data_IF_143293038361
#
_entry.id   IF_143293038361
#
_cell.length_a   1.000
_cell.length_b   1.000
_cell.length_c   1.000
_cell.angle_alpha   90.00
_cell.angle_beta   90.00
_cell.angle_gamma   90.00
#
_symmetry.space_group_name_H-M   'P 1'
#
loop_
_entity.id
_entity.type
_entity.pdbx_description
1 polymer ?
#
# COMPACT_ATOMS: atom_id res chain seq x y z
N UNK A 1 -8.30 0.89 11.95
CA UNK A 1 -9.50 1.88 11.97
C UNK A 1 -10.31 1.63 11.03
N UNK A 2 -9.76 2.06 9.96
CA UNK A 2 -11.06 1.83 8.42
C UNK A 2 -11.13 0.58 8.05
N UNK A 3 -10.03 -0.31 7.55
CA UNK A 3 -10.31 -1.54 7.44
C UNK A 3 -11.27 -2.63 8.07
N UNK A 4 -11.14 -2.50 9.49
CA UNK A 4 -11.92 -3.36 10.27
C UNK A 4 -13.48 -2.58 10.25
N UNK A 5 -13.62 -1.70 10.04
CA UNK A 5 -15.14 -0.46 10.01
C UNK A 5 -15.72 -1.27 8.53
N UNK A 6 -14.79 -1.52 7.74
CA UNK A 6 -15.48 -1.45 6.29
C UNK A 6 -15.77 -3.20 6.10
N UNK A 7 -14.92 -4.13 6.61
CA UNK A 7 -15.09 -5.53 7.19
C UNK A 7 -16.66 -5.86 7.65
N UNK A 8 -16.56 -4.97 9.01
CA UNK A 8 -17.99 -4.96 10.23
C UNK A 8 -19.32 -4.44 9.28
N UNK A 9 -19.18 -3.59 8.37
CA UNK A 9 -20.19 -2.90 7.73
C UNK A 9 -20.35 -4.22 6.44
N UNK A 10 -19.42 -4.92 5.87
CA UNK A 10 -19.74 -5.96 4.61
C UNK A 10 -20.27 -7.06 5.49
N UNK A 11 -20.50 -7.42 6.65
CA UNK A 11 -20.99 -8.57 7.63
C UNK A 11 -22.12 -8.31 7.95
N UNK A 12 -22.86 -6.73 7.51
CA UNK A 12 -24.06 -6.50 8.21
C UNK A 12 -24.00 -5.69 9.78
N UNK A 13 -22.57 -5.80 10.32
CA UNK A 13 -22.48 -5.00 11.42
C UNK A 13 -22.50 -3.67 11.34
N UNK A 14 -23.92 -2.35 11.12
CA UNK A 14 -24.44 -1.39 10.99
C UNK A 14 -23.75 -0.22 12.34
N UNK A 15 -24.10 -1.06 13.51
CA UNK A 15 -24.04 -0.47 14.78
C UNK A 15 -22.43 -0.54 15.25
N UNK A 16 -21.72 0.50 14.10
CA UNK A 16 -20.02 0.36 15.22
C UNK A 16 -19.83 2.19 14.52
N UNK A 17 -18.70 2.79 15.61
CA UNK A 17 -18.66 3.79 16.31
C UNK A 17 -16.87 3.62 15.42
N UNK A 18 -16.56 4.59 14.66
CA UNK A 18 -14.93 4.85 14.37
C UNK A 18 -14.51 6.37 15.57
N UNK A 19 -13.82 6.40 15.78
CA UNK A 19 -13.24 7.68 16.80
C UNK A 19 -11.80 7.92 15.93
N UNK A 20 -11.56 8.92 15.53
CA UNK A 20 -10.41 9.65 15.68
C UNK A 20 -10.22 11.12 16.24
N UNK A 21 -8.89 11.00 16.86
CA UNK A 21 -8.61 13.10 17.24
C UNK A 21 -8.16 13.72 16.29
N UNK A 22 -8.37 13.16 14.86
CA UNK A 22 -8.28 14.44 14.15
C UNK A 22 -9.28 14.71 13.24
N UNK A 23 -9.68 16.10 13.36
CA UNK A 23 -10.80 17.33 13.23
C UNK A 23 -11.22 16.82 11.62
N UNK A 24 -10.09 16.34 11.02
CA UNK A 24 -10.58 16.21 9.15
C UNK A 24 -9.76 14.59 9.01
N UNK A 25 -10.15 13.91 7.94
CA UNK A 25 -9.55 13.55 7.06
C UNK A 25 -7.82 13.17 6.87
N UNK A 26 -7.12 12.77 6.66
CA UNK A 26 -5.43 12.98 6.43
C UNK A 26 -5.87 13.00 4.53
N UNK A 27 -4.99 14.11 4.34
CA UNK A 27 -5.11 14.40 3.02
C UNK A 27 -3.93 13.72 1.81
N UNK A 28 -2.95 14.01 2.60
CA UNK A 28 -1.41 13.33 2.37
C UNK A 28 -0.99 12.51 3.60
N UNK A 29 -1.20 11.02 2.80
CA UNK A 29 -0.59 9.58 4.02
C UNK A 29 1.23 10.15 4.04
N UNK A 30 1.11 8.98 5.35
CA UNK A 30 2.55 8.52 5.48
C UNK A 30 2.92 7.31 4.79
N UNK A 31 1.99 6.25 4.57
CA UNK A 31 1.91 5.18 3.77
C UNK A 31 1.60 4.85 2.34
N UNK A 32 1.97 4.69 1.24
CA UNK A 32 2.25 4.84 0.32
C UNK A 32 2.57 3.07 -0.32
N UNK A 33 3.67 2.18 -0.16
CA UNK A 33 3.45 0.77 -0.54
C UNK A 33 2.29 -0.24 0.13
N UNK A 34 1.68 -0.77 -1.00
CA UNK A 34 1.10 -2.09 -0.86
C UNK A 34 1.27 -3.08 -1.34
N UNK A 35 1.36 -4.57 -0.64
CA UNK A 35 1.76 -5.60 -0.54
C UNK A 35 0.36 -6.53 -1.51
N UNK A 36 1.13 -7.30 -2.54
CA UNK A 36 -0.21 -8.12 -3.20
C UNK A 36 -0.97 -8.70 -2.38
N UNK A 37 -1.23 -9.26 -1.23
CA UNK A 37 -1.92 -9.89 -0.30
C UNK A 37 -2.89 -8.54 0.34
N UNK A 38 -2.34 -7.10 0.61
CA UNK A 38 -3.55 -6.02 0.42
C UNK A 38 -3.98 -5.70 -0.58
N UNK A 39 -3.62 -5.81 -1.65
CA UNK A 39 -4.30 -6.06 -3.32
C UNK A 39 -5.90 -6.45 -3.04
N UNK A 40 -5.70 -7.69 -2.77
CA UNK A 40 -5.78 -9.11 -2.99
C UNK A 40 -7.88 -8.41 -1.85
N UNK A 41 -6.86 -8.03 -0.31
CA UNK A 41 -8.02 -7.84 0.36
C UNK A 41 -9.13 -5.86 -0.07
N UNK A 42 -7.99 -5.79 -0.60
CA UNK A 42 -8.97 -4.26 -1.07
C UNK A 42 -10.20 -5.06 -2.34
N UNK A 43 -9.36 -5.53 -3.14
CA UNK A 43 -10.36 -6.13 -4.14
C UNK A 43 -11.37 -6.86 -3.63
N UNK A 44 -11.75 -7.97 -2.32
CA UNK A 44 -12.39 -8.22 -1.19
C UNK A 44 -13.26 -7.41 -1.08
N UNK A 45 -12.79 -5.90 -0.49
CA UNK A 45 -13.84 -4.97 0.28
C UNK A 45 -14.58 -4.14 -1.29
N UNK A 46 -14.31 -4.48 -2.35
CA UNK A 46 -14.95 -4.01 -3.63
C UNK A 46 -14.59 -2.01 -4.06
N UNK A 47 -12.69 -2.41 -3.50
CA UNK A 47 -12.06 -1.25 -3.95
C UNK A 47 -10.63 -1.41 -4.93
N UNK A 48 -10.95 -3.49 -5.84
CA UNK A 48 -10.25 -3.34 -6.44
C UNK A 48 -9.86 -2.29 -7.52
N UNK A 49 -10.91 -2.21 -8.68
CA UNK A 49 -10.68 -1.44 -9.72
C UNK A 49 -10.30 -0.03 -9.71
N UNK A 50 -10.77 0.81 -9.20
CA UNK A 50 -10.07 2.44 -8.40
C UNK A 50 -8.91 1.95 -8.52
N UNK A 51 -8.60 0.74 -7.46
CA UNK A 51 -6.98 1.12 -6.44
C UNK A 51 -5.64 0.89 -8.09
N UNK A 52 -6.44 -0.02 -8.82
CA UNK A 52 -5.10 -0.78 -10.14
C UNK A 52 -5.23 0.84 -10.96
N UNK A 53 -6.22 1.07 -11.07
CA UNK A 53 -6.06 2.39 -12.01
C UNK A 53 -4.94 3.34 -11.56
N UNK A 54 -5.10 3.61 -10.45
CA UNK A 54 -4.14 5.25 -9.45
C UNK A 54 -3.10 4.17 -9.15
N UNK A 55 -2.80 3.13 -8.73
CA UNK A 55 -1.36 2.91 -8.26
C UNK A 55 -0.21 2.88 -9.06
N UNK A 56 0.56 2.95 -8.63
CA UNK A 56 1.94 2.47 -9.47
C UNK A 56 2.49 1.14 -9.21
N UNK A 57 3.30 0.88 -10.20
CA UNK A 57 3.51 -1.01 -10.00
C UNK A 57 4.71 -1.01 -10.15
N UNK A 58 5.72 -1.28 -8.84
CA UNK A 58 7.13 -1.20 -8.67
C UNK A 58 7.09 -2.16 -9.50
N UNK A 59 8.02 -2.33 -10.72
CA UNK A 59 8.83 -3.67 -11.48
C UNK A 59 9.64 -4.52 -11.14
N UNK A 60 11.00 -3.17 -10.38
CA UNK A 60 12.24 -3.68 -9.99
C UNK A 60 12.88 -2.92 -9.16
N UNK A 61 13.48 -3.07 -8.32
CA UNK A 61 14.55 -2.71 -7.62
C UNK A 61 15.81 -2.97 -8.02
N UNK A 62 16.35 -1.65 -8.02
CA UNK A 62 17.91 -2.18 -7.88
C UNK A 62 18.73 -1.46 -6.85
N UNK A 63 19.65 -2.09 -6.39
CA UNK A 63 20.69 -1.97 -5.52
C UNK A 63 21.95 -0.86 -6.08
N UNK A 64 22.22 -0.05 -5.42
CA UNK A 64 23.31 0.82 -5.17
C UNK A 64 24.19 0.81 -4.28
N UNK A 65 25.09 0.50 -4.53
CA UNK A 65 26.44 0.55 -3.20
C UNK A 65 27.91 1.07 -3.99
N UNK A 66 28.86 1.62 -3.12
CA UNK A 66 29.98 2.28 -3.32
C UNK A 66 30.57 0.65 -3.64
N UNK A 67 31.59 1.36 -5.13
CA UNK A 67 32.48 0.65 -5.33
C UNK A 67 33.75 0.64 -4.93
N UNK A 68 34.91 0.00 -5.10
CA UNK A 68 36.42 -0.10 -4.84
C UNK A 68 37.00 1.49 -4.68
N UNK A 69 36.44 2.12 -5.43
CA UNK A 69 36.90 3.78 -5.50
C UNK A 69 35.77 4.58 -4.93
N UNK A 70 34.57 4.19 -4.22
CA UNK A 70 34.41 4.53 -3.04
C UNK A 70 33.01 5.37 -3.81
N UNK A 71 32.80 5.13 -5.22
CA UNK A 71 32.00 5.74 -6.02
C UNK A 71 30.59 5.09 -6.48
N UNK A 72 28.89 5.44 -5.81
CA UNK A 72 28.03 4.67 -6.53
C UNK A 72 27.62 4.06 -7.64
N UNK A 73 27.59 2.64 -7.89
CA UNK A 73 27.78 1.77 -9.38
C UNK A 73 26.13 0.76 -8.74
N UNK A 74 26.03 0.66 -9.74
CA UNK A 74 24.59 -0.80 -9.77
C UNK A 74 25.32 -1.90 -9.25
N UNK A 75 24.93 -2.92 -8.39
CA UNK A 75 25.47 -3.45 -7.85
C UNK A 75 24.53 -5.16 -8.35
N UNK A 76 23.01 -4.64 -8.73
CA UNK A 76 22.16 -5.47 -8.29
C UNK A 76 20.60 -5.03 -8.73
N UNK A 77 20.05 -5.98 -9.45
CA UNK A 77 18.70 -5.65 -10.51
C UNK A 77 17.78 -6.61 -10.21
N UNK A 78 16.77 -6.78 -9.45
CA UNK A 78 15.69 -7.70 -9.19
C UNK A 78 14.15 -7.48 -9.91
N UNK A 79 13.49 -8.48 -10.16
CA UNK A 79 12.08 -7.68 -10.00
C UNK A 79 11.38 -7.98 -8.79
N UNK A 80 11.00 -6.98 -8.94
CA UNK A 80 9.60 -6.76 -7.48
C UNK A 80 8.74 -7.99 -6.88
N UNK A 81 8.11 -8.51 -7.49
CA UNK A 81 7.23 -9.71 -7.64
C UNK A 81 7.95 -10.78 -8.83
N UNK A 82 7.86 -11.91 -8.08
CA UNK A 82 8.26 -13.23 -9.03
C UNK A 82 7.10 -13.70 -9.59
#
# INVERSE_FOLDING_TARGET
>A
GLTAAATLARYGIHNVRIIDKRGTKVFTGQADGLNPRSLEVFKALGMGARLFEEVNQLGEICFWNPDSDGKIGRTARIPDVN
#
